data_IF_106535620214
#
_entry.id   IF_106535620214
#
_cell.length_a   1.000
_cell.length_b   1.000
_cell.length_c   1.000
_cell.angle_alpha   90.00
_cell.angle_beta   90.00
_cell.angle_gamma   90.00
#
_symmetry.space_group_name_H-M   'P 1'
#
loop_
_entity.id
_entity.type
_entity.pdbx_description
1 polymer ?
#
# COMPACT_ATOMS: atom_id res chain seq x y z
N UNK A 1 14.63 -2.94 -1.85
CA UNK A 1 13.53 -2.59 -3.00
C UNK A 1 13.91 -3.85 -3.89
N UNK A 2 14.44 -3.42 -4.63
CA UNK A 2 14.74 -4.47 -5.99
C UNK A 2 15.80 -6.26 -5.67
N UNK A 3 16.76 -5.93 -4.68
CA UNK A 3 17.07 -7.18 -4.00
C UNK A 3 16.07 -8.21 -3.25
N UNK A 4 15.14 -7.07 -2.28
CA UNK A 4 13.89 -7.76 -1.63
C UNK A 4 12.91 -8.27 -2.73
N UNK A 5 12.56 -7.95 -3.77
CA UNK A 5 11.67 -8.19 -4.74
C UNK A 5 12.60 -9.57 -5.09
N UNK A 6 13.55 -10.08 -5.20
CA UNK A 6 14.46 -11.36 -5.94
C UNK A 6 14.31 -11.88 -4.66
N UNK A 7 15.06 -11.56 -3.58
CA UNK A 7 14.99 -12.79 -2.41
C UNK A 7 13.42 -13.48 -2.19
N UNK A 8 12.80 -12.67 -2.17
CA UNK A 8 11.12 -12.99 -2.06
C UNK A 8 10.64 -13.82 -3.38
N UNK A 9 10.86 -13.37 -4.17
CA UNK A 9 10.71 -14.97 -5.38
C UNK A 9 11.21 -15.92 -5.39
N UNK A 10 12.84 -15.64 -5.26
CA UNK A 10 13.82 -17.59 -4.65
C UNK A 10 13.55 -18.05 -3.46
N UNK A 11 12.83 -17.40 -2.57
CA UNK A 11 12.58 -17.98 -1.63
C UNK A 11 11.10 -18.11 -0.98
N UNK A 12 10.00 -18.20 -2.46
CA UNK A 12 8.67 -18.25 -2.14
C UNK A 12 7.93 -17.60 -1.32
N UNK A 13 8.54 -16.69 -0.58
CA UNK A 13 8.12 -15.95 0.28
C UNK A 13 7.16 -14.78 0.17
N UNK A 14 6.10 -14.44 0.66
CA UNK A 14 5.07 -12.69 0.23
C UNK A 14 6.25 -11.70 0.60
N UNK A 15 5.77 -10.86 -0.79
CA UNK A 15 6.61 -9.24 -0.66
C UNK A 15 6.20 -8.73 0.29
N UNK A 16 7.12 -7.91 0.94
CA UNK A 16 7.24 -6.98 2.33
C UNK A 16 5.82 -5.62 1.61
N UNK A 17 5.94 -5.20 0.53
CA UNK A 17 5.10 -4.48 -0.72
C UNK A 17 3.85 -5.54 -1.24
N UNK A 18 3.03 -5.17 -1.36
CA UNK A 18 1.81 -6.09 -1.98
C UNK A 18 1.24 -5.13 -3.14
N UNK A 19 0.12 -5.55 -4.15
CA UNK A 19 -0.23 -4.85 -4.76
C UNK A 19 -1.32 -3.48 -4.34
N UNK A 20 -1.82 -4.50 -3.16
CA UNK A 20 -2.93 -3.39 -2.61
C UNK A 20 -1.91 -1.85 -2.24
N UNK A 21 -0.80 -2.13 -1.44
CA UNK A 21 -0.37 -1.07 -1.41
C UNK A 21 0.08 -0.03 -2.14
N UNK A 22 0.42 -0.67 -2.91
CA UNK A 22 0.95 0.21 -4.82
C UNK A 22 -0.43 0.83 -4.90
N UNK A 23 -1.41 0.50 -5.40
CA UNK A 23 -2.61 0.82 -5.89
C UNK A 23 -3.13 2.11 -4.86
N UNK A 24 -3.06 1.93 -3.26
CA UNK A 24 -3.29 2.69 -2.46
C UNK A 24 -2.55 4.02 -2.77
N UNK A 25 -0.95 3.84 -2.64
CA UNK A 25 -0.17 5.22 -2.74
C UNK A 25 -0.43 5.93 -4.08
N UNK A 26 -0.79 5.35 -5.39
CA UNK A 26 -1.25 5.68 -6.86
C UNK A 26 -2.42 6.71 -6.62
N UNK A 27 -3.57 6.38 -5.88
CA UNK A 27 -4.86 6.82 -5.65
C UNK A 27 -4.42 8.43 -4.79
N UNK A 28 -3.04 8.65 -4.35
CA UNK A 28 -3.15 9.95 -3.87
C UNK A 28 -3.52 11.05 -4.52
N UNK A 29 -2.39 11.05 -5.66
CA UNK A 29 -3.26 12.16 -6.92
C UNK A 29 -4.44 12.58 -6.66
N UNK A 30 -5.32 11.57 -7.27
CA UNK A 30 -6.71 11.86 -7.70
C UNK A 30 -7.42 12.24 -6.24
N UNK A 31 -7.07 11.87 -5.33
CA UNK A 31 -7.56 12.11 -3.70
C UNK A 31 -7.14 13.68 -3.52
N UNK A 32 -5.90 13.98 -3.54
CA UNK A 32 -5.34 15.23 -3.27
C UNK A 32 -6.05 16.31 -4.27
N UNK A 33 -5.89 15.99 -5.49
CA UNK A 33 -6.89 16.91 -6.86
C UNK A 33 -8.45 16.87 -5.96
N UNK A 34 -8.95 15.83 -5.78
CA UNK A 34 -9.81 15.48 -5.31
C UNK A 34 -10.65 17.20 -3.64
N UNK A 35 -9.50 16.83 -3.00
CA UNK A 35 -9.29 17.88 -1.66
C UNK A 35 -9.20 19.00 -1.88
N UNK A 36 -8.45 19.39 -2.56
CA UNK A 36 -7.67 20.74 -3.45
C UNK A 36 -9.39 21.41 -4.23
N UNK A 37 -9.72 20.81 -4.29
CA UNK A 37 -11.30 21.42 -5.30
C UNK A 37 -12.09 21.39 -4.36
N UNK A 38 -12.23 20.44 -3.64
CA UNK A 38 -12.79 20.90 -2.24
C UNK A 38 -13.14 21.64 -0.85
N UNK A 39 -11.88 22.99 -1.30
CA UNK A 39 -11.57 23.82 -0.52
C UNK A 39 -10.78 22.63 0.83
N UNK A 40 -9.82 22.04 0.19
CA UNK A 40 -8.90 21.33 1.17
C UNK A 40 -9.95 20.65 2.33
N UNK A 41 -10.66 19.85 1.87
CA UNK A 41 -11.40 18.97 3.08
C UNK A 41 -10.80 17.43 2.92
N UNK A 42 -11.24 16.83 3.80
CA UNK A 42 -10.74 15.92 3.98
C UNK A 42 -11.49 14.78 3.16
N UNK A 43 -10.68 13.70 2.38
CA UNK A 43 -11.63 12.64 1.60
C UNK A 43 -10.74 11.31 1.93
N UNK A 44 -11.86 10.73 1.66
CA UNK A 44 -12.31 8.85 2.39
C UNK A 44 -11.13 8.02 1.71
N UNK A 45 -10.60 7.36 2.20
CA UNK A 45 -9.61 6.17 1.41
C UNK A 45 -10.16 5.51 0.93
N UNK A 46 -10.62 4.82 -0.24
CA UNK A 46 -11.20 4.15 -0.88
C UNK A 46 -10.47 2.60 -0.20
N UNK A 47 -10.90 1.81 0.11
CA UNK A 47 -10.38 0.42 0.67
C UNK A 47 -10.61 -0.90 -0.40
N UNK A 48 -9.21 -0.93 -1.01
CA UNK A 48 -9.12 -2.09 -2.41
C UNK A 48 -8.79 -3.34 -1.66
N UNK A 49 -8.76 -3.38 -0.20
CA UNK A 49 -8.64 -4.86 0.16
C UNK A 49 -9.63 -5.82 0.91
N UNK A 50 -10.87 -4.85 1.01
CA UNK A 50 -12.49 -4.97 1.50
C UNK A 50 -12.48 -5.60 2.74
N UNK A 51 -11.88 -5.12 4.00
CA UNK A 51 -11.71 -4.75 4.94
C UNK A 51 -9.97 -6.27 5.56
N UNK A 52 -10.06 -6.14 4.72
CA UNK A 52 -8.57 -7.36 4.50
C UNK A 52 -7.52 -6.86 5.14
N UNK A 53 -7.53 -5.73 5.04
CA UNK A 53 -6.19 -5.05 5.58
C UNK A 53 -5.88 -5.50 7.40
N UNK A 54 -7.27 -5.32 7.79
CA UNK A 54 -6.76 -5.11 9.45
C UNK A 54 -7.01 -6.95 9.93
N UNK A 55 -6.54 -7.62 9.10
CA UNK A 55 -5.91 -9.01 9.66
C UNK A 55 -4.57 -9.05 9.14
N UNK A 56 -4.73 -8.06 8.24
CA UNK A 56 -3.18 -8.49 7.98
C UNK A 56 -2.06 -8.61 8.83
N UNK A 57 -1.33 -8.98 9.02
CA UNK A 57 0.14 -9.71 10.02
C UNK A 57 0.84 -8.63 9.66
N UNK A 58 1.69 -7.86 10.71
CA UNK A 58 3.07 -7.06 10.58
C UNK A 58 3.80 -7.80 9.89
N UNK A 59 4.60 -7.11 9.00
CA UNK A 59 5.69 -6.84 8.54
C UNK A 59 6.31 -7.31 9.80
N UNK A 60 7.35 -8.04 9.30
CA UNK A 60 8.39 -8.71 10.34
C UNK A 60 9.63 -7.98 10.06
N UNK A 61 10.24 -7.52 11.24
CA UNK A 61 11.39 -6.73 11.34
C UNK A 61 12.39 -7.18 9.86
N UNK A 62 12.66 -6.66 8.92
CA UNK A 62 13.80 -6.48 8.37
C UNK A 62 14.82 -5.70 8.60
N UNK A 63 15.63 -6.13 9.21
CA UNK A 63 16.56 -5.39 9.70
C UNK A 63 17.49 -4.64 7.90
N UNK A 64 17.42 -3.72 7.72
CA UNK A 64 17.97 -3.61 6.81
C UNK A 64 19.36 -3.34 6.76
#
# INVERSE_FOLDING_TARGET
>A
MFVDFVTAVLNKRDMTVDPYDAVTWSTLNDLTETSVNNKSRPVDFPDFTLGRWQKRKPLPDVAV
#
